data_IF_675749030134
#
_entry.id   IF_675749030134
#
_cell.length_a   1.000
_cell.length_b   1.000
_cell.length_c   1.000
_cell.angle_alpha   90.00
_cell.angle_beta   90.00
_cell.angle_gamma   90.00
#
_symmetry.space_group_name_H-M   'P 1'
#
loop_
_entity.id
_entity.type
_entity.pdbx_description
1 polymer ?
#
# COMPACT_ATOMS: atom_id res chain seq x y z
N UNK A 1 7.79 14.66 -28.04
CA UNK A 1 7.26 15.43 -26.83
C UNK A 1 6.99 14.47 -25.81
N UNK A 2 7.84 14.16 -24.55
CA UNK A 2 7.70 13.24 -23.73
C UNK A 2 6.54 14.03 -22.65
N UNK A 3 5.18 13.47 -22.45
CA UNK A 3 4.79 14.14 -21.58
C UNK A 3 4.92 13.65 -19.84
N UNK A 4 5.52 14.47 -19.32
CA UNK A 4 6.45 14.14 -18.14
C UNK A 4 5.13 14.17 -16.96
N UNK A 5 4.56 12.86 -16.82
CA UNK A 5 3.59 12.23 -15.90
C UNK A 5 3.72 12.46 -14.35
N UNK A 6 2.94 13.50 -13.56
CA UNK A 6 3.22 13.59 -12.21
C UNK A 6 3.26 13.13 -11.39
N UNK A 7 4.07 12.05 -11.46
CA UNK A 7 4.18 10.61 -10.42
C UNK A 7 3.18 10.75 -9.30
N UNK A 8 3.08 12.16 -8.46
CA UNK A 8 2.26 12.34 -7.37
C UNK A 8 0.94 11.90 -7.57
N UNK A 9 0.27 12.65 -8.88
CA UNK A 9 -0.93 12.94 -9.19
C UNK A 9 -1.83 12.11 -10.39
N UNK A 10 -0.70 11.48 -11.13
CA UNK A 10 -1.16 10.77 -12.19
C UNK A 10 -1.66 9.30 -11.72
N UNK A 11 -2.68 8.81 -12.68
CA UNK A 11 -3.20 7.15 -12.43
C UNK A 11 -1.91 6.29 -13.19
N UNK A 12 -1.93 5.30 -12.13
CA UNK A 12 -0.58 4.18 -12.18
C UNK A 12 -1.64 2.86 -12.64
N UNK A 13 -0.80 2.72 -14.09
CA UNK A 13 -1.33 1.31 -14.85
C UNK A 13 -0.72 0.32 -14.78
N UNK A 14 0.17 -0.16 -13.99
CA UNK A 14 1.39 -1.33 -14.42
C UNK A 14 0.88 -2.34 -15.08
N UNK A 15 1.70 -3.08 -15.96
CA UNK A 15 1.26 -4.27 -16.79
C UNK A 15 2.66 -5.14 -16.20
N UNK A 16 4.16 -4.34 -16.04
CA UNK A 16 4.92 -5.49 -15.46
C UNK A 16 5.23 -5.81 -14.11
N UNK A 17 6.26 -6.45 -13.50
CA UNK A 17 6.47 -6.45 -12.42
C UNK A 17 7.43 -5.62 -11.81
N UNK A 18 8.27 -4.86 -12.75
CA UNK A 18 8.86 -3.79 -12.33
C UNK A 18 7.91 -2.38 -12.24
N UNK A 19 7.00 -2.49 -13.13
CA UNK A 19 6.15 -1.69 -13.09
C UNK A 19 5.41 -1.48 -11.86
N UNK A 20 4.73 -2.72 -11.08
CA UNK A 20 4.10 -3.04 -10.13
C UNK A 20 4.46 -2.25 -8.77
N UNK A 21 6.30 -2.77 -8.75
CA UNK A 21 7.09 -2.32 -7.60
C UNK A 21 7.07 -0.92 -7.89
N UNK A 22 7.51 -0.33 -8.66
CA UNK A 22 7.18 1.17 -8.92
C UNK A 22 5.92 1.90 -8.41
N UNK A 23 4.41 1.21 -8.81
CA UNK A 23 3.49 1.62 -8.70
C UNK A 23 2.93 1.67 -6.67
N UNK A 24 3.75 0.43 -6.45
CA UNK A 24 3.98 0.52 -4.89
C UNK A 24 4.76 1.51 -4.40
N UNK A 25 6.21 1.87 -4.87
CA UNK A 25 6.68 3.02 -4.22
C UNK A 25 6.36 4.10 -4.41
N UNK A 26 5.36 4.49 -5.51
CA UNK A 26 4.86 6.00 -5.64
C UNK A 26 3.63 5.79 -4.54
N UNK A 27 2.89 4.51 -4.63
CA UNK A 27 1.74 4.87 -3.72
C UNK A 27 2.08 5.03 -2.16
N UNK A 28 2.73 4.77 -1.75
CA UNK A 28 3.93 4.84 -0.09
C UNK A 28 4.49 6.49 -0.02
N UNK A 29 4.82 6.57 -1.22
CA UNK A 29 4.99 8.23 -1.22
C UNK A 29 4.05 9.45 -1.54
N UNK A 30 2.96 9.07 -2.16
CA UNK A 30 1.69 9.72 -1.62
C UNK A 30 1.15 9.74 -0.17
N UNK A 31 0.80 8.17 -0.56
CA UNK A 31 0.19 8.09 0.81
C UNK A 31 1.30 8.93 2.06
N UNK A 32 2.61 8.69 2.24
CA UNK A 32 3.21 9.91 3.16
C UNK A 32 2.77 11.27 3.19
N UNK A 33 2.85 11.55 1.81
CA UNK A 33 2.83 12.87 1.99
C UNK A 33 1.37 13.46 2.25
N UNK A 34 0.09 12.75 2.20
CA UNK A 34 -0.94 13.09 2.95
C UNK A 34 -0.88 12.55 4.09
N UNK A 35 -0.41 11.62 5.18
CA UNK A 35 -0.42 10.98 6.15
C UNK A 35 0.04 12.65 7.22
N UNK A 36 1.50 13.30 6.48
CA UNK A 36 1.57 14.34 7.16
C UNK A 36 0.98 15.26 7.51
N UNK A 37 -0.34 15.34 6.72
CA UNK A 37 -0.99 16.47 7.07
C UNK A 37 -2.18 16.21 8.21
N UNK A 38 -1.92 14.77 8.82
CA UNK A 38 -2.52 14.65 10.12
C UNK A 38 -1.61 14.47 11.25
N UNK A 39 -0.38 14.89 11.33
CA UNK A 39 0.49 14.90 12.36
C UNK A 39 -0.10 16.11 13.14
N UNK A 40 -0.36 17.18 12.48
CA UNK A 40 -0.80 18.26 13.30
C UNK A 40 -2.14 18.03 14.13
N UNK A 41 -2.65 17.42 14.97
CA UNK A 41 -3.70 16.97 15.58
C UNK A 41 -5.00 18.60 15.92
N UNK A 42 -3.75 19.16 16.26
CA UNK A 42 -4.86 20.60 16.61
C UNK A 42 -5.33 21.34 15.62
N UNK A 43 -4.59 21.20 14.42
CA UNK A 43 -4.57 22.12 12.86
C UNK A 43 -6.27 20.68 12.35
N UNK A 44 -6.24 20.05 12.55
CA UNK A 44 -6.92 18.79 12.11
C UNK A 44 -8.30 19.10 12.64
N UNK A 45 -8.36 19.10 14.24
CA UNK A 45 -9.58 18.90 14.93
C UNK A 45 -10.22 20.45 14.68
N UNK A 46 -9.70 21.47 14.20
CA UNK A 46 -9.86 23.34 13.99
C UNK A 46 -10.21 22.93 12.74
N UNK A 47 -10.43 21.86 12.38
CA UNK A 47 -10.99 21.86 10.29
C UNK A 47 -12.51 21.99 10.76
N UNK A 48 -13.14 21.98 9.95
CA UNK A 48 -14.35 22.28 9.18
C UNK A 48 -14.91 21.11 8.69
N UNK A 49 -15.87 20.06 9.19
CA UNK A 49 -16.17 18.65 8.92
C UNK A 49 -15.99 18.86 6.39
N UNK A 50 -16.72 19.59 5.98
CA UNK A 50 -16.45 19.95 4.94
C UNK A 50 -15.35 19.29 4.19
N UNK A 51 -14.37 20.22 5.30
CA UNK A 51 -13.13 19.79 4.78
C UNK A 51 -12.57 18.46 5.23
N UNK A 52 -12.50 18.04 6.20
CA UNK A 52 -11.89 16.96 7.05
C UNK A 52 -12.64 15.35 6.26
N UNK A 53 -14.09 15.89 5.55
CA UNK A 53 -14.21 14.56 4.92
C UNK A 53 -13.80 13.97 3.39
N UNK A 54 -13.24 15.13 2.79
CA UNK A 54 -12.80 14.87 1.77
C UNK A 54 -11.09 14.14 1.66
N UNK A 55 -10.51 14.84 2.81
CA UNK A 55 -9.21 14.83 3.43
C UNK A 55 -9.11 13.38 3.61
N UNK A 56 -10.07 13.17 4.27
CA UNK A 56 -9.87 11.45 5.06
C UNK A 56 -10.29 10.58 3.85
N UNK A 57 -11.10 10.71 3.11
CA UNK A 57 -11.63 10.02 2.09
C UNK A 57 -10.22 9.56 0.85
N UNK A 58 -9.51 11.18 0.57
CA UNK A 58 -8.39 10.70 0.30
C UNK A 58 -7.51 10.03 0.37
N UNK A 59 -7.25 10.26 1.76
CA UNK A 59 -6.10 9.79 2.50
C UNK A 59 -6.35 7.67 2.48
N UNK A 60 -7.86 7.51 2.35
CA UNK A 60 -8.13 6.21 2.83
C UNK A 60 -8.19 5.68 1.04
N UNK A 61 -8.29 6.17 0.24
CA UNK A 61 -8.42 5.94 -1.03
C UNK A 61 -6.95 5.52 -1.62
N UNK A 62 -6.00 6.31 -0.69
CA UNK A 62 -4.70 6.12 -1.12
C UNK A 62 -3.75 4.66 -0.43
N UNK A 63 -4.84 4.83 0.56
CA UNK A 63 -4.57 2.98 1.38
C UNK A 63 -4.93 1.99 0.81
N UNK A 64 -6.09 2.14 0.36
CA UNK A 64 -6.35 1.08 -0.75
C UNK A 64 -5.85 1.10 -2.16
N UNK A 65 -5.21 1.98 -2.49
CA UNK A 65 -4.64 1.74 -3.97
C UNK A 65 -2.96 1.11 -3.47
N UNK A 66 -2.20 1.61 -2.08
CA UNK A 66 -1.40 0.63 -1.49
C UNK A 66 -1.63 -0.74 -1.44
N UNK A 67 -2.49 -0.82 -1.00
CA UNK A 67 -2.75 -2.54 -0.55
C UNK A 67 -3.01 -3.17 -1.87
N UNK A 68 -3.72 -2.99 -2.55
CA UNK A 68 -3.88 -3.30 -4.32
C UNK A 68 -2.61 -3.53 -4.61
N UNK A 69 -1.48 -2.70 -4.55
CA UNK A 69 -0.36 -2.72 -5.53
C UNK A 69 0.66 -3.68 -4.43
N UNK A 70 0.43 -3.71 -3.20
CA UNK A 70 1.20 -4.98 -2.33
C UNK A 70 0.70 -5.99 -2.43
N UNK A 71 -0.61 -6.55 -2.72
CA UNK A 71 -1.58 -7.41 -3.41
C UNK A 71 -0.75 -8.29 -4.67
N UNK A 72 -0.37 -7.14 -5.61
CA UNK A 72 -0.30 -7.18 -6.60
C UNK A 72 0.94 -7.76 -6.92
N UNK A 73 2.52 -7.60 -6.10
CA UNK A 73 3.50 -7.75 -5.81
C UNK A 73 3.54 -9.14 -5.16
N UNK A 74 2.83 -9.25 -3.95
CA UNK A 74 2.67 -10.58 -3.30
C UNK A 74 2.46 -11.49 -4.36
N UNK A 75 1.65 -11.46 -4.75
CA UNK A 75 0.38 -12.56 -5.87
C UNK A 75 1.75 -12.96 -7.41
N UNK A 76 2.39 -12.02 -7.45
CA UNK A 76 3.40 -11.88 -8.74
C UNK A 76 5.01 -13.14 -8.21
N UNK A 77 5.02 -12.43 -6.80
CA UNK A 77 6.69 -12.74 -6.11
C UNK A 77 5.92 -14.39 -5.70
N UNK A 78 5.30 -14.53 -5.13
CA UNK A 78 4.13 -15.98 -5.17
C UNK A 78 4.51 -17.25 -5.75
N UNK A 79 3.87 -16.50 -7.16
CA UNK A 79 3.74 -17.34 -8.51
C UNK A 79 5.16 -17.53 -8.97
N UNK A 80 6.25 -16.64 -9.03
CA UNK A 80 7.79 -16.93 -9.56
C UNK A 80 8.84 -18.03 -8.13
N UNK A 81 8.17 -17.67 -6.92
CA UNK A 81 8.99 -18.61 -5.99
C UNK A 81 8.41 -20.12 -6.26
N UNK A 82 6.55 -20.86 -6.40
CA UNK A 82 6.23 -21.12 -6.51
C UNK A 82 6.51 -22.21 -7.61
N UNK A 83 7.45 -21.40 -8.61
CA UNK A 83 7.72 -22.35 -9.63
C UNK A 83 9.30 -22.51 -9.31
N UNK A 84 10.11 -22.09 -8.97
CA UNK A 84 11.68 -22.20 -8.16
C UNK A 84 11.46 -23.18 -6.64
N UNK A 85 10.64 -23.33 -5.81
CA UNK A 85 10.84 -23.82 -4.82
C UNK A 85 9.42 -24.23 -4.48
N UNK A 86 8.99 -25.49 -5.18
CA UNK A 86 7.67 -26.09 -5.14
C UNK A 86 6.93 -25.86 -3.64
N UNK A 87 7.55 -25.95 -2.86
CA UNK A 87 6.89 -26.46 -1.33
C UNK A 87 7.23 -25.49 0.12
N UNK A 88 7.56 -24.05 -0.89
CA UNK A 88 7.46 -23.09 -0.35
C UNK A 88 6.10 -21.92 -0.05
N UNK A 89 5.27 -22.71 -0.45
CA UNK A 89 3.76 -21.96 -0.58
C UNK A 89 2.98 -23.10 0.45
N UNK A 90 3.43 -24.32 0.99
CA UNK A 90 3.23 -25.61 1.75
C UNK A 90 2.75 -24.94 3.08
N UNK A 91 1.33 -25.03 4.03
CA UNK A 91 1.46 -23.79 5.32
C UNK A 91 2.36 -24.87 6.44
N UNK A 92 3.19 -24.09 7.20
CA UNK A 92 3.67 -24.24 8.03
C UNK A 92 2.89 -25.94 8.57
N UNK A 93 3.74 -27.39 9.16
CA UNK A 93 2.90 -28.03 9.98
C UNK A 93 2.26 -27.42 11.47
N UNK A 94 1.19 -28.07 11.81
CA UNK A 94 0.47 -27.54 12.31
C UNK A 94 1.35 -27.65 13.64
N UNK A 95 1.82 -26.25 14.56
CA UNK A 95 2.53 -25.95 15.79
C UNK A 95 1.41 -26.11 17.02
N UNK A 96 1.29 -26.42 17.80
CA UNK A 96 0.79 -26.82 18.75
C UNK A 96 0.77 -25.38 19.77
N UNK A 97 1.58 -24.63 19.20
CA UNK A 97 1.61 -23.39 19.42
C UNK A 97 0.61 -22.53 18.72
N UNK A 98 -0.76 -21.80 19.87
CA UNK A 98 -1.75 -21.24 18.97
C UNK A 98 -1.49 -19.68 18.50
N UNK A 99 -0.20 -19.35 19.61
CA UNK A 99 -0.35 -18.02 20.16
C UNK A 99 0.53 -17.16 18.73
N UNK A 100 -0.75 -16.79 17.93
CA UNK A 100 -0.38 -15.25 17.39
C UNK A 100 -0.61 -14.24 18.11
N UNK A 101 0.76 -13.86 18.55
CA UNK A 101 1.00 -12.30 19.12
C UNK A 101 0.56 -11.35 17.83
N UNK A 102 -0.50 -10.76 17.96
CA UNK A 102 -0.90 -10.15 17.82
C UNK A 102 -0.65 -8.16 18.04
N UNK A 103 0.25 -8.11 18.56
CA UNK A 103 0.82 -6.97 19.17
C UNK A 103 2.07 -6.41 19.01
N UNK A 104 1.98 -5.23 19.05
CA UNK A 104 3.66 -4.57 19.01
C UNK A 104 4.17 -4.76 20.74
N UNK A 105 5.56 -4.83 20.53
CA UNK A 105 6.05 -4.94 21.61
C UNK A 105 6.91 -2.99 21.81
#
# INVERSE_FOLDING_TARGET
MTHQQNILTGPLHPQTIGEMIDALIITNIRMWHEQEKFFDLEKLRALPCDQIVPLLTYTTRLNLLRNRAMDGVDALLAEQLSRRVPDILQPPPPTNDSTIIWEPT
#
